data_IF_635158409961
#
_entry.id   IF_635158409961
#
_cell.length_a   1.000
_cell.length_b   1.000
_cell.length_c   1.000
_cell.angle_alpha   90.00
_cell.angle_beta   90.00
_cell.angle_gamma   90.00
#
_symmetry.space_group_name_H-M   'P 1'
#
loop_
_entity.id
_entity.type
_entity.pdbx_description
1 polymer ?
#
# COMPACT_ATOMS: atom_id res chain seq x y z
N UNK A 1 -14.48 10.98 32.58
CA UNK A 1 -14.02 11.69 31.46
C UNK A 1 -13.07 10.63 30.76
N UNK A 2 -13.40 9.39 30.81
CA UNK A 2 -12.70 8.18 29.74
C UNK A 2 -13.32 7.52 28.82
N UNK A 3 -14.92 7.30 29.27
CA UNK A 3 -15.97 6.24 28.85
C UNK A 3 -16.28 6.37 27.28
N UNK A 4 -15.99 7.94 26.69
CA UNK A 4 -16.66 8.01 25.15
C UNK A 4 -15.43 7.75 24.41
N UNK A 5 -14.12 8.03 24.83
CA UNK A 5 -13.58 7.12 24.05
C UNK A 5 -13.41 5.68 23.61
N UNK A 6 -13.87 4.59 24.43
CA UNK A 6 -13.88 2.94 24.20
C UNK A 6 -15.05 3.07 23.34
N UNK A 7 -16.22 3.73 23.78
CA UNK A 7 -17.29 3.41 22.81
C UNK A 7 -17.30 4.08 20.75
N UNK A 8 -16.16 4.31 20.73
CA UNK A 8 -16.23 4.99 19.15
C UNK A 8 -15.00 4.14 18.39
N UNK A 9 -13.83 3.78 19.17
CA UNK A 9 -12.54 2.87 19.05
C UNK A 9 -12.97 2.09 18.08
N UNK A 10 -13.79 0.75 17.74
CA UNK A 10 -13.78 0.49 16.78
C UNK A 10 -14.69 0.92 15.57
N UNK A 11 -15.08 1.88 15.45
CA UNK A 11 -15.62 2.49 14.70
C UNK A 11 -14.73 3.43 13.70
N UNK A 12 -13.60 4.15 15.16
CA UNK A 12 -12.89 5.03 14.48
C UNK A 12 -11.66 4.43 13.80
N UNK A 13 -11.31 3.04 14.01
CA UNK A 13 -10.18 2.33 13.50
C UNK A 13 -10.62 2.36 12.01
N UNK A 14 -12.06 1.52 12.36
CA UNK A 14 -12.92 1.00 10.57
C UNK A 14 -13.06 2.09 9.66
N UNK A 15 -13.38 3.47 10.13
CA UNK A 15 -12.71 4.51 9.01
C UNK A 15 -11.64 4.75 9.02
N UNK A 16 -10.54 4.84 9.85
CA UNK A 16 -9.19 5.10 9.49
C UNK A 16 -8.84 3.70 8.39
N UNK A 17 -8.93 2.71 9.05
CA UNK A 17 -8.70 1.84 7.78
C UNK A 17 -9.11 1.40 6.43
N UNK A 18 -10.42 2.61 6.25
CA UNK A 18 -11.04 2.67 4.76
C UNK A 18 -10.00 3.41 4.28
N UNK A 19 -10.47 4.42 5.17
CA UNK A 19 -9.17 6.26 4.39
C UNK A 19 -7.90 5.36 3.89
N UNK A 20 -7.38 4.71 5.03
CA UNK A 20 -5.70 4.25 4.80
C UNK A 20 -5.92 3.24 3.38
N UNK A 21 -6.83 2.61 3.27
CA UNK A 21 -6.93 1.66 2.07
C UNK A 21 -7.46 2.56 0.98
N UNK A 22 -7.87 3.39 0.81
CA UNK A 22 -8.34 4.32 -0.55
C UNK A 22 -6.99 4.95 -0.93
N UNK A 23 -6.27 5.26 0.08
CA UNK A 23 -5.32 6.18 -0.23
C UNK A 23 -4.00 4.96 -0.84
N UNK A 24 -4.01 4.08 -0.25
CA UNK A 24 -3.30 3.06 -0.97
C UNK A 24 -3.28 2.47 -1.77
N UNK A 25 -4.71 2.41 -2.20
CA UNK A 25 -5.40 1.88 -3.67
C UNK A 25 -4.73 2.46 -4.49
N UNK A 26 -4.79 4.35 -4.41
CA UNK A 26 -4.55 5.44 -5.34
C UNK A 26 -2.89 5.40 -5.63
N UNK A 27 -2.09 4.92 -4.52
CA UNK A 27 -0.83 4.78 -5.06
C UNK A 27 -0.59 3.35 -5.57
N UNK A 28 -0.77 1.91 -5.09
CA UNK A 28 -0.76 1.08 -5.37
C UNK A 28 -1.16 1.44 -7.57
N UNK A 29 -2.43 2.02 -7.54
CA UNK A 29 -2.98 2.28 -9.12
C UNK A 29 -1.32 2.77 -9.90
N UNK A 30 -0.62 3.41 -9.04
CA UNK A 30 0.36 4.41 -10.42
C UNK A 30 1.30 3.01 -11.09
N UNK A 31 1.77 2.12 -10.08
CA UNK A 31 2.36 0.80 -10.47
C UNK A 31 2.00 0.42 -11.37
N UNK A 32 0.37 0.69 -11.47
CA UNK A 32 -0.45 -0.88 -12.08
C UNK A 32 0.28 -0.63 -14.16
N UNK A 33 0.22 0.64 -14.18
CA UNK A 33 0.98 1.03 -15.98
C UNK A 33 2.55 0.68 -16.06
N UNK A 34 3.34 0.19 -15.47
CA UNK A 34 4.52 -0.07 -15.18
C UNK A 34 4.69 -1.41 -15.07
N UNK A 35 4.05 -2.31 -14.01
CA UNK A 35 4.15 -3.59 -14.06
C UNK A 35 3.78 -4.40 -15.05
N UNK A 36 3.21 -3.91 -16.27
CA UNK A 36 2.92 -4.23 -17.42
C UNK A 36 4.16 -4.61 -18.23
N UNK A 37 5.33 -3.93 -18.17
CA UNK A 37 6.68 -3.76 -18.78
C UNK A 37 7.96 -4.43 -18.76
N UNK A 38 8.13 -5.65 -19.81
CA UNK A 38 8.59 -6.84 -19.99
C UNK A 38 10.32 -6.95 -18.98
N UNK A 39 10.72 -5.62 -19.44
CA UNK A 39 11.76 -5.04 -18.28
C UNK A 39 11.79 -5.22 -16.43
N UNK A 40 10.58 -5.13 -16.23
CA UNK A 40 10.55 -5.40 -15.07
C UNK A 40 10.39 -6.69 -14.35
N UNK A 41 11.71 -6.51 -13.43
CA UNK A 41 11.67 -8.44 -12.57
C UNK A 41 10.48 -9.44 -11.83
N UNK A 42 10.26 -10.25 -12.48
CA UNK A 42 9.37 -11.36 -11.93
C UNK A 42 8.96 -10.77 -10.76
N UNK A 43 10.08 -11.27 -9.35
CA UNK A 43 9.91 -10.51 -8.18
C UNK A 43 9.14 -9.70 -7.58
N UNK A 44 9.14 -8.30 -8.59
CA UNK A 44 8.48 -7.04 -8.51
C UNK A 44 6.79 -7.28 -8.95
N UNK A 45 6.61 -7.98 -10.27
CA UNK A 45 5.38 -8.34 -10.89
C UNK A 45 4.72 -9.38 -8.96
N UNK A 46 5.63 -10.44 -8.77
CA UNK A 46 4.91 -11.02 -7.24
C UNK A 46 4.37 -9.97 -6.41
N UNK A 47 5.63 -9.11 -5.83
CA UNK A 47 5.32 -8.20 -5.29
C UNK A 47 4.03 -7.52 -5.30
N UNK A 48 3.74 -6.43 -6.73
CA UNK A 48 2.66 -6.21 -6.75
C UNK A 48 1.78 -6.58 -6.92
N UNK A 49 1.38 -8.38 -7.18
CA UNK A 49 0.52 -9.13 -7.20
C UNK A 49 -0.45 -9.47 -5.47
N UNK A 50 0.63 -9.13 -4.84
CA UNK A 50 0.30 -9.64 -3.03
C UNK A 50 -0.48 -8.35 -2.83
N UNK A 51 0.27 -7.04 -3.11
CA UNK A 51 -0.51 -5.66 -3.02
C UNK A 51 -2.00 -5.12 -3.01
N UNK A 52 -2.49 -5.84 -4.61
CA UNK A 52 -3.68 -6.35 -5.14
C UNK A 52 -4.08 -6.62 -4.27
N UNK A 53 -3.62 -8.23 -4.00
CA UNK A 53 -4.24 -9.05 -2.72
C UNK A 53 -4.51 -8.55 -1.75
N UNK A 54 -3.73 -7.97 -1.02
CA UNK A 54 -4.46 -7.04 0.56
C UNK A 54 -4.84 -6.14 0.49
N UNK A 55 -4.88 -5.53 -0.58
CA UNK A 55 -5.97 -4.60 -0.95
C UNK A 55 -7.42 -4.90 -0.83
N UNK A 56 -7.15 -6.07 -1.82
CA UNK A 56 -8.96 -6.69 -2.16
C UNK A 56 -9.65 -7.39 -0.80
N UNK A 57 -8.52 -7.90 0.09
CA UNK A 57 -8.97 -8.22 1.29
C UNK A 57 -9.28 -7.10 2.03
N UNK A 58 -8.87 -6.24 2.51
CA UNK A 58 -8.93 -5.06 3.26
C UNK A 58 -10.12 -4.41 2.64
N UNK A 59 -10.66 -4.54 1.26
CA UNK A 59 -11.36 -3.62 1.32
C UNK A 59 -12.89 -4.70 1.22
N UNK A 60 -13.06 -5.92 1.23
CA UNK A 60 -14.10 -6.68 1.89
C UNK A 60 -14.50 -7.50 3.21
N UNK A 61 -13.00 -7.16 4.04
CA UNK A 61 -12.74 -7.47 5.50
C UNK A 61 -12.11 -6.71 5.88
N UNK A 62 -12.52 -5.91 6.46
CA UNK A 62 -11.66 -4.54 7.34
C UNK A 62 -11.30 -5.50 8.70
N UNK A 63 -10.93 -5.72 8.77
CA UNK A 63 -10.59 -6.64 10.42
C UNK A 63 -9.23 -6.10 11.41
N UNK A 64 -9.44 -6.45 12.19
CA UNK A 64 -8.13 -6.13 12.87
C UNK A 64 -7.13 -6.46 12.57
N UNK A 65 -6.37 -7.15 11.25
CA UNK A 65 -5.71 -7.54 11.20
C UNK A 65 -4.88 -7.11 9.75
N UNK A 66 -6.16 -6.20 9.40
CA UNK A 66 -5.81 -4.97 8.19
C UNK A 66 -4.48 -4.22 8.47
N UNK A 67 -4.49 -3.66 9.39
CA UNK A 67 -3.37 -2.64 9.91
C UNK A 67 -1.77 -3.39 9.53
N UNK A 68 -1.97 -4.26 9.88
CA UNK A 68 -0.70 -5.38 9.81
C UNK A 68 -0.45 -6.09 8.14
N UNK A 69 -1.28 -5.98 7.64
CA UNK A 69 -1.23 -6.69 6.41
C UNK A 69 -0.90 -5.49 5.31
N UNK A 70 -1.67 -3.88 5.89
CA UNK A 70 -0.95 -3.18 4.93
C UNK A 70 0.56 -2.69 5.44
N UNK A 71 0.68 -2.96 6.55
CA UNK A 71 2.24 -2.71 6.22
C UNK A 71 3.04 -3.52 5.52
N UNK A 72 2.82 -4.61 5.45
CA UNK A 72 3.67 -5.91 4.82
C UNK A 72 3.42 -5.51 2.94
N UNK A 73 2.38 -5.17 2.63
CA UNK A 73 1.83 -4.08 1.32
C UNK A 73 2.75 -3.25 1.42
N UNK A 74 3.28 -2.06 2.23
CA UNK A 74 3.89 -0.99 1.67
C UNK A 74 5.02 -1.32 1.62
N UNK A 75 5.54 -2.36 2.11
CA UNK A 75 7.44 -2.84 2.00
C UNK A 75 7.16 -3.71 0.67
N UNK A 76 6.23 -4.61 0.30
CA UNK A 76 5.99 -4.72 -0.89
C UNK A 76 6.42 -4.00 -2.09
N UNK A 77 5.50 -3.22 -1.97
CA UNK A 77 5.34 -1.87 -2.80
C UNK A 77 6.45 -0.78 -2.88
N UNK A 78 7.30 -0.82 -1.97
CA UNK A 78 8.66 -0.27 -1.97
C UNK A 78 9.41 -1.04 -2.91
N UNK A 79 9.36 -1.95 -2.58
CA UNK A 79 10.21 -3.00 -3.41
C UNK A 79 9.99 -3.05 -4.75
N UNK A 80 8.77 -2.92 -5.09
CA UNK A 80 8.21 -2.64 -6.50
C UNK A 80 8.56 -1.74 -6.97
N UNK A 81 8.58 -0.40 -6.46
CA UNK A 81 9.15 0.79 -6.82
C UNK A 81 10.44 0.59 -7.32
N UNK A 82 11.55 -0.12 -6.13
CA UNK A 82 13.52 0.22 -6.23
C UNK A 82 13.04 -0.81 -7.67
N UNK A 83 12.24 -1.83 -7.96
CA UNK A 83 13.35 -2.60 -9.19
C UNK A 83 12.03 -1.91 -10.30
N UNK A 84 11.66 -0.62 -10.93
CA UNK A 84 11.29 -0.05 -11.77
C UNK A 84 12.42 0.98 -12.35
N UNK A 85 12.42 0.72 -13.39
CA UNK A 85 13.94 1.47 -14.17
C UNK A 85 13.45 2.72 -14.26
N UNK A 86 14.45 3.65 -13.59
CA UNK A 86 14.33 5.51 -13.36
C UNK A 86 13.72 5.37 -11.99
N UNK A 87 13.88 5.01 -11.01
CA UNK A 87 13.43 5.13 -9.64
C UNK A 87 15.20 5.49 -8.84
N UNK A 88 16.09 5.38 -9.61
CA UNK A 88 17.23 6.15 -9.23
C UNK A 88 17.25 7.77 -8.87
N UNK A 89 17.14 7.73 -10.92
CA UNK A 89 17.18 9.13 -11.23
C UNK A 89 16.22 10.29 -10.18
N UNK A 90 15.36 9.89 -9.85
CA UNK A 90 14.01 10.86 -8.79
C UNK A 90 14.84 10.55 -7.72
N UNK A 91 15.46 9.93 -7.02
CA UNK A 91 15.82 9.61 -6.11
C UNK A 91 17.03 10.98 -5.69
N UNK A 92 17.90 11.01 -6.74
CA UNK A 92 18.82 11.99 -7.14
C UNK A 92 18.75 13.51 -6.88
N UNK A 93 17.29 13.55 -7.65
CA UNK A 93 16.77 15.11 -8.14
C UNK A 93 15.99 15.19 -6.93
N UNK A 94 15.43 14.69 -5.74
CA UNK A 94 15.03 14.78 -4.65
C UNK A 94 16.19 15.15 -3.38
N UNK A 95 17.37 14.83 -3.50
CA UNK A 95 18.24 14.89 -2.24
C UNK A 95 18.91 16.18 -2.77
N UNK A 96 18.55 16.48 -4.43
CA UNK A 96 19.18 18.15 -4.61
C UNK A 96 18.82 19.04 -4.44
N UNK A 97 17.41 19.52 -4.00
CA UNK A 97 16.38 20.59 -3.67
C UNK A 97 16.51 20.67 -2.21
#
# INVERSE_FOLDING_TARGET
>A
MADRYFRDGPRSLEVDVRLAVMEYADVAAEYAAVVGDPRVPLSALEDYALVVDILALARRAPTAEIPSLLSIGTRALLRVHRALPGAEETAEEAEAA
#
